data_IF_935785031518
#
_entry.id   IF_935785031518
#
_cell.length_a   1.000
_cell.length_b   1.000
_cell.length_c   1.000
_cell.angle_alpha   90.00
_cell.angle_beta   90.00
_cell.angle_gamma   90.00
#
_symmetry.space_group_name_H-M   'P 1'
#
loop_
_entity.id
_entity.type
_entity.pdbx_description
1 polymer ?
#
# COMPACT_ATOMS: atom_id res chain seq x y z
N UNK A 1 37.37 43.01 -13.40
CA UNK A 1 37.40 42.27 -12.02
C UNK A 1 36.02 42.49 -11.48
N UNK A 2 34.86 42.15 -12.29
CA UNK A 2 33.93 42.57 -11.39
C UNK A 2 33.30 41.15 -10.60
N UNK A 3 32.99 41.35 -9.45
CA UNK A 3 32.54 40.49 -8.62
C UNK A 3 31.25 40.08 -8.76
N UNK A 4 31.76 38.85 -8.43
CA UNK A 4 30.51 37.72 -7.88
C UNK A 4 29.43 38.34 -6.69
N UNK A 5 28.68 39.27 -6.90
CA UNK A 5 28.13 39.32 -5.88
C UNK A 5 26.38 38.78 -6.54
N UNK A 6 25.60 37.90 -5.91
CA UNK A 6 24.53 37.29 -5.95
C UNK A 6 24.61 36.17 -6.23
N UNK A 7 25.16 35.34 -6.01
CA UNK A 7 24.96 33.79 -5.83
C UNK A 7 23.89 33.41 -4.84
N UNK A 8 23.10 33.58 -4.67
CA UNK A 8 21.76 33.50 -3.33
C UNK A 8 21.40 32.11 -3.20
N UNK A 9 22.55 31.68 -2.36
CA UNK A 9 22.54 29.88 -2.02
C UNK A 9 21.42 29.53 -1.43
N UNK A 10 20.72 29.40 -2.54
CA UNK A 10 19.14 28.65 -2.00
C UNK A 10 19.82 27.46 -0.88
N UNK A 11 19.92 27.28 0.04
CA UNK A 11 19.73 25.99 1.18
C UNK A 11 18.32 26.72 1.89
N UNK A 12 17.32 25.84 0.96
CA UNK A 12 15.73 26.05 1.96
C UNK A 12 15.97 25.12 2.82
N UNK A 13 16.66 24.90 4.20
CA UNK A 13 16.65 24.10 4.90
C UNK A 13 16.34 25.02 6.37
N UNK A 14 15.46 25.78 6.39
CA UNK A 14 14.55 26.10 7.60
C UNK A 14 15.35 24.97 8.92
N UNK A 15 16.25 26.02 9.70
CA UNK A 15 17.03 24.97 10.24
C UNK A 15 16.13 24.99 11.46
N UNK A 16 14.73 23.69 11.29
CA UNK A 16 14.51 23.92 12.88
C UNK A 16 15.32 23.05 13.86
N UNK A 17 15.33 24.39 14.87
CA UNK A 17 15.75 24.07 16.29
C UNK A 17 14.42 23.51 16.50
N UNK A 18 14.79 22.40 16.77
CA UNK A 18 14.38 21.45 17.38
C UNK A 18 14.63 21.00 18.72
N UNK A 19 14.35 21.88 19.51
CA UNK A 19 14.02 22.16 20.67
C UNK A 19 13.03 20.37 21.65
N UNK A 20 14.34 19.79 21.28
CA UNK A 20 13.76 18.50 22.00
C UNK A 20 14.33 18.96 23.44
N UNK A 21 12.91 19.11 24.31
CA UNK A 21 12.63 18.93 25.83
C UNK A 21 12.45 17.42 25.99
N UNK A 22 14.09 17.21 26.13
CA UNK A 22 14.35 15.63 26.38
C UNK A 22 14.14 15.98 28.05
N UNK A 23 13.22 15.74 28.32
CA UNK A 23 12.11 14.68 29.57
C UNK A 23 12.83 14.14 29.80
N UNK A 24 13.94 13.88 30.83
CA UNK A 24 14.57 12.96 31.35
C UNK A 24 13.69 12.28 31.68
N UNK A 25 13.76 10.51 31.48
CA UNK A 25 12.41 9.69 31.51
C UNK A 25 13.00 9.11 33.64
N UNK A 26 11.99 9.69 34.11
CA UNK A 26 12.59 9.71 35.70
C UNK A 26 12.25 8.39 36.13
N UNK A 27 12.24 7.43 35.68
CA UNK A 27 12.37 6.20 36.32
C UNK A 27 12.68 4.84 34.91
N UNK A 28 12.61 4.17 35.57
CA UNK A 28 13.80 2.82 34.37
C UNK A 28 12.22 1.88 33.58
N UNK A 29 10.84 2.30 34.09
CA UNK A 29 9.60 1.68 33.48
C UNK A 29 9.36 3.27 31.92
N UNK A 30 9.63 4.39 32.21
CA UNK A 30 9.50 4.84 31.40
C UNK A 30 10.57 4.67 29.86
N UNK A 31 11.81 4.53 30.86
CA UNK A 31 13.16 4.46 29.50
C UNK A 31 12.25 3.14 28.97
N UNK A 32 12.14 2.04 29.34
CA UNK A 32 11.25 0.86 28.68
C UNK A 32 10.03 0.86 27.79
N UNK A 33 9.63 1.90 28.33
CA UNK A 33 7.79 1.93 27.55
C UNK A 33 8.22 3.44 26.60
N UNK A 34 9.63 4.16 26.39
CA UNK A 34 9.85 4.74 25.15
C UNK A 34 11.03 3.86 24.14
N UNK A 35 12.05 2.89 24.43
CA UNK A 35 12.21 1.95 23.83
C UNK A 35 11.49 0.99 23.47
N UNK A 36 10.29 0.52 23.62
CA UNK A 36 9.39 0.15 22.62
C UNK A 36 9.13 0.77 22.05
N UNK A 37 9.58 1.17 20.92
CA UNK A 37 8.69 2.13 19.98
C UNK A 37 7.42 2.20 19.77
N UNK A 38 6.57 2.94 18.94
CA UNK A 38 5.31 3.72 18.80
C UNK A 38 4.85 2.30 17.83
N UNK A 39 5.71 1.34 17.54
CA UNK A 39 5.02 0.13 16.63
C UNK A 39 4.52 -1.03 17.91
N UNK A 40 4.85 -1.26 19.16
CA UNK A 40 4.22 -1.99 20.07
C UNK A 40 2.86 -2.04 20.56
N UNK A 41 2.35 -0.55 20.48
CA UNK A 41 0.93 -0.06 20.66
C UNK A 41 -0.17 -0.50 19.71
N UNK A 42 -0.66 -1.46 19.55
CA UNK A 42 -1.99 -1.84 18.44
C UNK A 42 -2.34 -0.19 18.34
N UNK A 43 -2.20 0.13 16.86
CA UNK A 43 -3.29 1.36 16.44
C UNK A 43 -4.56 0.96 16.61
N UNK A 44 -5.09 2.12 16.93
CA UNK A 44 -6.34 1.94 17.17
C UNK A 44 -7.71 1.87 15.98
N UNK A 45 -8.26 0.89 16.17
CA UNK A 45 -9.06 0.32 14.98
C UNK A 45 -9.89 1.24 14.10
N UNK A 46 -8.42 1.17 12.99
CA UNK A 46 -8.39 2.56 12.38
C UNK A 46 -7.28 3.01 11.45
N UNK A 47 -7.85 2.70 10.10
CA UNK A 47 -7.12 3.50 8.98
C UNK A 47 -5.47 3.39 8.81
N UNK A 48 -4.71 2.33 8.53
CA UNK A 48 -3.77 1.78 7.45
C UNK A 48 -3.69 0.91 6.81
N UNK A 49 -5.18 0.56 5.70
CA UNK A 49 -5.36 -0.45 5.11
C UNK A 49 -6.14 0.12 3.76
N UNK A 50 -6.38 -0.07 2.69
CA UNK A 50 -6.80 0.29 1.81
C UNK A 50 -8.65 0.25 2.22
N UNK A 51 -9.46 0.87 1.81
CA UNK A 51 -10.96 1.42 1.78
C UNK A 51 -11.37 -0.19 1.19
N UNK A 52 -12.04 -0.60 2.30
CA UNK A 52 -12.57 -2.30 1.56
C UNK A 52 -13.90 -1.35 0.77
N UNK A 53 -13.77 -2.17 0.12
CA UNK A 53 -14.89 -2.50 -1.35
C UNK A 53 -15.85 -2.43 -0.81
N UNK A 54 -17.11 -1.67 -1.05
CA UNK A 54 -18.48 -1.67 -1.04
C UNK A 54 -19.41 -2.81 -1.09
N UNK A 55 -20.25 -3.28 -0.23
CA UNK A 55 -21.19 -4.52 -0.81
C UNK A 55 -21.43 -4.70 -2.21
N UNK A 56 -21.65 -3.21 -2.76
CA UNK A 56 -22.69 -3.44 -4.12
C UNK A 56 -21.24 -4.20 -5.39
N UNK A 57 -19.93 -3.71 -5.22
CA UNK A 57 -18.28 -4.17 -5.52
C UNK A 57 -18.23 -4.95 -5.04
N UNK A 58 -18.98 -5.82 -4.12
CA UNK A 58 -18.40 -7.35 -4.31
C UNK A 58 -18.95 -8.36 -5.25
N UNK A 59 -17.99 -9.16 -5.44
CA UNK A 59 -19.02 -10.76 -6.25
C UNK A 59 -19.82 -11.34 -5.17
N UNK A 60 -21.23 -10.77 -5.57
CA UNK A 60 -22.11 -11.46 -4.88
C UNK A 60 -22.27 -13.27 -5.65
N UNK A 61 -22.28 -13.69 -6.49
CA UNK A 61 -21.98 -14.95 -6.75
C UNK A 61 -20.76 -15.88 -7.35
N UNK A 62 -21.11 -16.86 -6.50
CA UNK A 62 -19.81 -17.96 -7.25
C UNK A 62 -20.53 -18.81 -8.15
N UNK A 63 -19.91 -19.29 -9.25
CA UNK A 63 -20.20 -20.14 -10.21
C UNK A 63 -19.45 -21.44 -10.26
N UNK A 64 -19.36 -22.44 -9.95
CA UNK A 64 -18.41 -23.66 -10.19
C UNK A 64 -18.84 -23.86 -12.09
N UNK A 65 -17.80 -24.02 -12.44
CA UNK A 65 -17.65 -24.78 -13.99
C UNK A 65 -16.55 -25.36 -13.67
N UNK A 66 -16.82 -26.82 -14.61
CA UNK A 66 -16.19 -27.93 -14.98
C UNK A 66 -15.29 -28.02 -16.41
N UNK A 67 -13.86 -28.33 -17.13
CA UNK A 67 -13.17 -28.25 -17.87
C UNK A 67 -12.88 -29.57 -18.14
N UNK A 68 -12.45 -30.02 -18.91
CA UNK A 68 -11.74 -31.32 -19.84
C UNK A 68 -10.70 -30.70 -19.79
N UNK A 69 -9.19 -31.24 -19.84
CA UNK A 69 -7.78 -30.98 -19.97
C UNK A 69 -7.65 -30.69 -21.89
N UNK A 70 -8.14 -30.91 -22.56
CA UNK A 70 -8.23 -30.43 -23.74
C UNK A 70 -9.33 -29.28 -23.81
N UNK A 71 -10.08 -28.57 -23.23
CA UNK A 71 -10.85 -27.15 -22.92
C UNK A 71 -9.88 -26.23 -21.73
N UNK A 72 -9.22 -26.87 -21.17
CA UNK A 72 -8.34 -25.62 -20.57
C UNK A 72 -7.04 -25.50 -21.05
N UNK A 73 -6.54 -26.20 -22.10
CA UNK A 73 -5.53 -25.26 -23.19
C UNK A 73 -5.81 -24.31 -24.10
N UNK A 74 -7.22 -24.79 -24.63
CA UNK A 74 -7.52 -23.82 -25.51
C UNK A 74 -7.85 -22.60 -24.58
N UNK A 75 -9.19 -23.02 -23.69
CA UNK A 75 -9.12 -21.65 -22.41
C UNK A 75 -7.72 -20.39 -22.10
N UNK A 76 -6.59 -21.48 -22.14
CA UNK A 76 -5.12 -20.77 -21.43
C UNK A 76 -4.99 -19.82 -23.13
N UNK A 77 -5.06 -20.76 -24.14
CA UNK A 77 -4.36 -19.98 -25.73
C UNK A 77 -5.19 -18.78 -25.72
N UNK A 78 -6.84 -19.04 -25.42
CA UNK A 78 -7.73 -17.82 -25.95
C UNK A 78 -7.39 -16.85 -24.99
N UNK A 79 -7.01 -16.80 -23.35
CA UNK A 79 -6.62 -15.81 -22.75
C UNK A 79 -6.04 -15.27 -23.14
N UNK A 80 -4.58 -15.72 -23.33
CA UNK A 80 -3.28 -15.56 -23.84
C UNK A 80 -3.24 -14.24 -25.01
N UNK A 81 -4.22 -15.51 -26.17
CA UNK A 81 -4.47 -14.16 -27.13
C UNK A 81 -4.67 -12.66 -26.87
N UNK A 82 -6.00 -12.47 -25.95
CA UNK A 82 -6.37 -11.29 -25.55
C UNK A 82 -6.01 -10.83 -23.93
N UNK A 83 -4.57 -11.17 -24.22
CA UNK A 83 -4.06 -10.50 -22.87
C UNK A 83 -4.54 -10.45 -21.54
N UNK A 84 -5.37 -11.42 -21.21
CA UNK A 84 -5.83 -11.38 -19.98
C UNK A 84 -5.62 -12.57 -19.53
N UNK A 85 -6.13 -12.48 -18.29
CA UNK A 85 -5.80 -13.88 -17.10
C UNK A 85 -6.54 -14.72 -17.49
N UNK A 86 -6.75 -16.41 -17.13
CA UNK A 86 -7.49 -17.32 -17.83
C UNK A 86 -9.17 -17.09 -17.00
N UNK A 87 -9.13 -16.27 -15.14
CA UNK A 87 -9.95 -16.10 -15.15
C UNK A 87 -10.94 -14.91 -15.17
N UNK A 88 -10.28 -14.04 -16.22
CA UNK A 88 -10.96 -12.75 -16.37
C UNK A 88 -11.39 -13.23 -17.67
N UNK A 89 -11.02 -13.84 -18.41
CA UNK A 89 -10.92 -14.43 -19.76
C UNK A 89 -12.55 -14.82 -19.59
N UNK A 90 -12.68 -15.97 -18.55
CA UNK A 90 -13.59 -16.91 -18.51
C UNK A 90 -14.82 -16.17 -17.92
N UNK A 91 -14.80 -14.77 -17.08
CA UNK A 91 -15.96 -14.14 -16.59
C UNK A 91 -16.13 -13.08 -17.53
N UNK A 92 -15.58 -12.37 -18.80
CA UNK A 92 -15.63 -11.79 -20.33
C UNK A 92 -16.29 -12.70 -20.79
N UNK A 93 -16.15 -13.83 -20.82
CA UNK A 93 -16.63 -14.72 -22.14
C UNK A 93 -18.02 -15.52 -21.73
N UNK A 94 -18.12 -15.37 -20.59
CA UNK A 94 -19.43 -15.82 -19.84
C UNK A 94 -20.76 -14.53 -19.34
N UNK A 95 -19.97 -13.40 -18.81
CA UNK A 95 -20.95 -12.44 -18.72
C UNK A 95 -20.76 -11.22 -19.72
N UNK A 96 -19.93 -11.33 -20.70
CA UNK A 96 -19.80 -9.75 -22.12
C UNK A 96 -20.91 -10.47 -22.90
#
# INVERSE_FOLDING_TARGET
MAGLRDIKKTNSFKSVELERKSKQAGSANDFINQAEGETSKPKAKGKLGAPRKSEADKRTQKIMCYFTEKEIVKIQEMAEDKNMKVNEFLRFKIFS
#
